data_IF_426141279676
#
_entry.id   IF_426141279676
#
_cell.length_a   1.000
_cell.length_b   1.000
_cell.length_c   1.000
_cell.angle_alpha   90.00
_cell.angle_beta   90.00
_cell.angle_gamma   90.00
#
_symmetry.space_group_name_H-M   'P 1'
#
loop_
_entity.id
_entity.type
_entity.pdbx_description
1 polymer ?
#
# COMPACT_ATOMS: atom_id res chain seq x y z
N UNK A 1 -27.09 18.28 -12.82
CA UNK A 1 -26.49 16.55 -12.90
C UNK A 1 -24.77 16.66 -13.19
N UNK A 2 -24.16 15.77 -12.49
CA UNK A 2 -22.77 16.17 -12.37
C UNK A 2 -22.95 15.42 -13.69
N UNK A 3 -21.79 15.62 -14.99
CA UNK A 3 -21.18 14.62 -16.72
C UNK A 3 -20.58 13.95 -16.40
N UNK A 4 -20.57 12.45 -16.30
CA UNK A 4 -20.11 11.19 -16.32
C UNK A 4 -19.59 11.00 -18.02
N UNK A 5 -18.04 10.98 -17.49
CA UNK A 5 -16.99 10.87 -18.73
C UNK A 5 -16.79 9.23 -18.50
N UNK A 6 -17.03 8.57 -20.29
CA UNK A 6 -16.89 7.39 -19.98
C UNK A 6 -15.20 6.90 -20.60
N UNK A 7 -14.19 6.26 -19.90
CA UNK A 7 -13.30 5.94 -20.64
C UNK A 7 -13.26 4.24 -21.14
N UNK A 8 -12.72 4.20 -22.17
CA UNK A 8 -12.40 2.94 -23.29
C UNK A 8 -10.77 2.95 -24.04
N UNK A 9 -10.28 4.04 -23.87
CA UNK A 9 -8.92 3.89 -24.64
C UNK A 9 -7.58 4.89 -23.56
N UNK A 10 -6.59 4.50 -23.83
CA UNK A 10 -5.39 5.23 -23.26
C UNK A 10 -5.34 6.31 -23.62
N UNK A 11 -6.09 6.69 -24.95
CA UNK A 11 -6.11 8.21 -25.03
C UNK A 11 -7.11 9.27 -24.14
N UNK A 12 -8.14 8.60 -23.49
CA UNK A 12 -9.46 9.02 -23.09
C UNK A 12 -8.93 8.89 -21.69
N UNK A 13 -7.84 8.05 -21.48
CA UNK A 13 -7.22 7.80 -19.93
C UNK A 13 -6.52 9.27 -19.74
N UNK A 14 -5.60 9.48 -20.67
CA UNK A 14 -4.40 10.12 -20.75
C UNK A 14 -5.14 11.78 -20.76
N UNK A 15 -6.87 11.96 -21.25
CA UNK A 15 -6.97 13.20 -21.54
C UNK A 15 -7.88 13.72 -20.33
N UNK A 16 -7.99 12.78 -19.08
CA UNK A 16 -8.70 12.83 -18.25
C UNK A 16 -7.51 14.26 -17.45
N UNK A 17 -6.69 14.52 -17.63
CA UNK A 17 -5.86 15.77 -17.38
C UNK A 17 -6.40 16.92 -17.66
N UNK A 18 -7.13 17.12 -18.68
CA UNK A 18 -7.90 18.05 -19.07
C UNK A 18 -9.18 18.69 -18.48
N UNK A 19 -9.82 17.48 -17.91
CA UNK A 19 -11.28 18.05 -16.60
C UNK A 19 -10.66 17.78 -15.27
N UNK A 20 -9.99 18.08 -14.47
CA UNK A 20 -9.60 17.34 -13.28
C UNK A 20 -10.73 17.14 -12.05
N UNK A 21 -11.47 17.92 -12.82
CA UNK A 21 -13.06 17.81 -11.35
C UNK A 21 -14.08 16.75 -11.91
N UNK A 22 -13.78 16.02 -13.59
CA UNK A 22 -14.70 15.10 -13.96
C UNK A 22 -15.22 14.16 -12.85
N UNK A 23 -16.01 13.63 -13.79
CA UNK A 23 -16.59 12.01 -12.79
C UNK A 23 -15.95 11.13 -14.28
N UNK A 24 -15.27 10.02 -13.76
CA UNK A 24 -14.88 8.73 -14.74
C UNK A 24 -15.11 8.02 -14.65
N UNK A 25 -15.73 6.97 -15.69
CA UNK A 25 -15.73 5.68 -15.29
C UNK A 25 -15.16 4.94 -16.70
N UNK A 26 -14.51 3.76 -16.09
CA UNK A 26 -14.22 2.80 -17.12
C UNK A 26 -14.89 2.11 -17.57
N UNK A 27 -14.89 1.49 -18.86
CA UNK A 27 -16.10 0.46 -19.44
C UNK A 27 -15.22 -0.42 -19.61
N UNK A 28 -13.54 -0.64 -20.04
CA UNK A 28 -13.28 -2.00 -20.31
C UNK A 28 -11.81 -1.93 -19.57
N UNK A 29 -11.10 -2.88 -19.31
CA UNK A 29 -9.53 -3.29 -18.92
C UNK A 29 -9.15 -2.07 -20.16
N UNK A 30 -8.30 -1.19 -19.73
CA UNK A 30 -7.15 -0.55 -21.29
C UNK A 30 -5.78 -1.44 -20.51
N UNK A 31 -5.49 -2.06 -21.88
CA UNK A 31 -3.61 -2.57 -22.14
C UNK A 31 -3.48 -0.97 -21.84
N UNK A 32 -2.00 -0.91 -21.63
CA UNK A 32 -1.09 0.42 -21.56
C UNK A 32 0.06 0.40 -21.73
N UNK A 33 0.27 -0.44 -22.21
CA UNK A 33 1.63 -1.65 -22.28
C UNK A 33 2.79 -0.76 -23.49
N UNK A 34 1.96 0.00 -24.01
CA UNK A 34 2.22 0.62 -25.61
C UNK A 34 2.63 2.65 -24.89
N UNK A 35 2.54 2.57 -23.33
CA UNK A 35 2.94 3.43 -22.75
C UNK A 35 4.40 3.64 -22.73
N UNK A 36 5.03 2.31 -22.70
CA UNK A 36 6.12 2.66 -22.40
C UNK A 36 7.24 3.10 -23.43
N UNK A 37 6.86 3.51 -24.39
CA UNK A 37 7.22 3.89 -26.01
C UNK A 37 6.79 5.73 -25.75
N UNK A 38 5.96 6.10 -24.70
CA UNK A 38 5.35 7.41 -25.33
C UNK A 38 6.52 8.48 -24.43
N UNK A 39 6.62 9.44 -24.86
CA UNK A 39 7.44 10.65 -24.51
C UNK A 39 8.74 10.45 -24.20
N UNK A 40 9.22 10.09 -24.99
CA UNK A 40 10.76 9.57 -25.56
C UNK A 40 11.44 8.82 -24.14
N UNK A 41 10.23 7.73 -23.92
CA UNK A 41 10.24 6.45 -22.91
C UNK A 41 10.27 7.29 -21.56
N UNK A 42 9.76 8.45 -21.01
CA UNK A 42 9.37 8.77 -20.12
C UNK A 42 7.32 8.36 -19.64
N UNK A 43 7.17 7.69 -20.33
CA UNK A 43 5.87 6.50 -20.30
C UNK A 43 4.71 7.34 -19.63
N UNK A 44 3.37 6.92 -19.55
CA UNK A 44 2.45 7.71 -19.33
C UNK A 44 2.74 9.24 -18.26
N UNK A 45 1.95 10.54 -18.70
CA UNK A 45 2.07 12.04 -17.96
C UNK A 45 0.81 11.44 -16.61
N UNK A 46 1.43 11.97 -15.18
CA UNK A 46 0.54 11.53 -14.57
C UNK A 46 -0.37 12.88 -14.49
N UNK A 47 -2.10 11.77 -14.01
CA UNK A 47 -2.77 13.32 -14.04
C UNK A 47 -3.00 14.00 -12.24
N UNK A 48 -2.25 15.52 -12.29
CA UNK A 48 -1.07 15.83 -11.46
C UNK A 48 -1.98 16.17 -9.85
N UNK A 49 -3.44 16.63 -10.27
CA UNK A 49 -4.06 17.73 -9.60
C UNK A 49 -5.58 16.83 -9.56
N UNK A 50 -5.99 16.03 -9.56
CA UNK A 50 -7.20 15.31 -9.69
C UNK A 50 -8.36 15.58 -8.31
N UNK A 51 -9.51 16.47 -8.48
CA UNK A 51 -10.31 16.66 -8.03
C UNK A 51 -11.79 15.86 -7.47
N UNK A 52 -11.95 15.39 -9.02
CA UNK A 52 -13.39 14.67 -9.18
C UNK A 52 -13.28 12.92 -8.74
N UNK A 53 -14.07 12.40 -9.28
CA UNK A 53 -14.17 10.76 -8.59
C UNK A 53 -13.69 10.30 -10.13
N UNK A 54 -12.93 8.95 -9.77
CA UNK A 54 -12.45 7.96 -10.41
C UNK A 54 -13.02 6.65 -10.23
N UNK A 55 -13.99 6.54 -11.35
CA UNK A 55 -14.58 4.89 -10.83
C UNK A 55 -13.94 3.47 -12.19
N UNK A 56 -13.03 3.05 -11.12
CA UNK A 56 -12.64 1.95 -12.36
C UNK A 56 -13.53 0.93 -12.83
N UNK A 57 -14.74 1.12 -11.84
CA UNK A 57 -15.81 0.05 -12.34
C UNK A 57 -15.83 -1.65 -12.03
N UNK A 58 -14.43 -1.80 -11.90
CA UNK A 58 -14.42 -3.05 -11.64
C UNK A 58 -12.79 -3.62 -12.79
N UNK A 59 -12.67 -2.65 -13.73
CA UNK A 59 -12.04 -2.60 -14.70
C UNK A 59 -10.48 -2.51 -14.20
N UNK A 60 -9.63 -2.76 -15.06
CA UNK A 60 -7.98 -2.57 -15.01
C UNK A 60 -7.46 -1.88 -16.30
N UNK A 61 -6.17 -1.13 -15.66
CA UNK A 61 -5.11 -0.96 -16.38
C UNK A 61 -3.56 -1.71 -16.14
N UNK A 62 -3.80 -2.25 -17.74
CA UNK A 62 -2.65 -3.51 -17.38
C UNK A 62 -1.61 -2.58 -18.02
N UNK A 63 -0.46 -3.20 -17.86
CA UNK A 63 1.11 -2.64 -18.23
C UNK A 63 1.67 -1.50 -18.19
N UNK A 64 0.75 -0.39 -17.34
CA UNK A 64 1.35 1.08 -17.44
C UNK A 64 2.90 1.48 -17.04
N UNK A 65 3.33 2.26 -17.69
CA UNK A 65 4.92 2.96 -17.71
C UNK A 65 4.43 4.33 -17.40
N UNK A 66 5.08 4.31 -16.53
CA UNK A 66 5.71 5.83 -15.82
C UNK A 66 7.45 5.98 -15.47
N UNK A 67 8.23 6.72 -16.36
CA UNK A 67 9.38 6.57 -16.24
C UNK A 67 10.31 8.07 -15.82
N UNK A 68 10.21 8.65 -14.82
CA UNK A 68 10.22 10.25 -14.89
C UNK A 68 10.80 10.23 -13.12
N UNK A 69 12.27 9.57 -13.35
CA UNK A 69 13.43 9.45 -12.35
C UNK A 69 13.76 11.25 -11.67
N UNK A 70 13.35 11.77 -12.21
CA UNK A 70 13.76 13.61 -12.53
C UNK A 70 12.25 14.31 -11.38
N UNK A 71 11.46 13.68 -11.30
CA UNK A 71 10.20 14.48 -11.12
C UNK A 71 9.21 14.09 -9.87
N UNK A 72 8.69 14.81 -9.13
CA UNK A 72 8.38 14.38 -7.78
C UNK A 72 6.26 14.41 -8.28
N UNK A 73 5.89 14.14 -6.94
CA UNK A 73 4.72 13.25 -7.00
C UNK A 73 4.04 12.39 -8.32
N UNK A 74 4.16 11.02 -8.27
CA UNK A 74 4.66 10.02 -9.51
C UNK A 74 3.80 8.75 -9.04
N UNK A 75 2.87 8.86 -9.92
CA UNK A 75 1.43 7.82 -9.90
C UNK A 75 1.00 7.84 -11.17
N UNK A 76 -0.36 7.15 -11.56
CA UNK A 76 -1.53 7.47 -12.38
C UNK A 76 -1.95 8.38 -12.04
N UNK A 77 -2.03 8.67 -10.68
CA UNK A 77 -2.38 10.43 -10.60
C UNK A 77 -1.23 10.76 -9.45
N UNK A 78 -0.68 12.23 -9.68
CA UNK A 78 0.32 12.63 -8.86
C UNK A 78 0.00 12.60 -8.09
N UNK A 79 -1.57 13.65 -7.86
CA UNK A 79 -2.15 13.79 -6.47
C UNK A 79 -3.40 13.98 -6.69
N UNK A 80 -4.53 13.37 -5.53
CA UNK A 80 -5.51 13.72 -5.47
C UNK A 80 -6.20 14.51 -4.31
N UNK A 81 -7.23 15.23 -4.72
CA UNK A 81 -7.62 16.41 -3.78
C UNK A 81 -8.72 15.60 -2.59
N UNK A 82 -9.09 16.65 -1.05
CA UNK A 82 -9.82 16.34 0.01
C UNK A 82 -10.87 15.38 -0.56
N UNK A 83 -11.33 16.27 -1.42
CA UNK A 83 -12.93 15.45 -2.23
C UNK A 83 -12.97 14.48 -3.41
N UNK A 84 -11.71 14.45 -3.55
CA UNK A 84 -11.38 13.42 -4.45
C UNK A 84 -11.84 11.85 -4.34
N UNK A 85 -12.31 10.87 -5.44
CA UNK A 85 -12.27 9.54 -5.07
C UNK A 85 -11.90 8.74 -6.30
N UNK A 86 -11.09 7.75 -5.20
CA UNK A 86 -10.49 6.83 -6.92
C UNK A 86 -10.83 5.88 -5.86
N UNK A 87 -11.67 4.64 -7.17
CA UNK A 87 -12.89 3.76 -6.79
C UNK A 87 -12.66 2.35 -7.28
N UNK A 88 -12.43 1.28 -7.16
CA UNK A 88 -12.80 -0.23 -8.13
C UNK A 88 -12.11 -0.19 -9.14
N UNK A 89 -10.51 0.31 -9.11
CA UNK A 89 -9.82 0.12 -9.60
C UNK A 89 -8.13 -0.97 -9.39
N UNK A 90 -7.83 -1.51 -10.56
CA UNK A 90 -6.46 -2.40 -10.56
C UNK A 90 -5.85 -1.28 -11.11
N UNK A 91 -4.40 -1.65 -11.24
CA UNK A 91 -3.53 -1.37 -11.58
C UNK A 91 -2.38 -2.58 -12.05
N UNK A 92 -2.44 -3.30 -13.35
CA UNK A 92 -2.00 -4.71 -13.31
C UNK A 92 -0.92 -4.27 -14.04
N UNK A 93 0.18 -5.02 -13.56
CA UNK A 93 1.70 -5.10 -13.87
C UNK A 93 1.85 -3.34 -14.34
N UNK A 94 3.40 -3.24 -15.51
CA UNK A 94 3.94 -2.32 -15.33
C UNK A 94 4.80 -1.75 -14.39
N UNK A 95 5.52 -0.29 -14.14
CA UNK A 95 6.30 0.18 -13.82
C UNK A 95 6.07 1.88 -13.68
N UNK A 96 6.26 1.98 -12.22
CA UNK A 96 6.33 3.08 -11.77
C UNK A 96 7.41 3.88 -11.02
N UNK A 97 8.56 4.79 -11.44
CA UNK A 97 9.69 5.54 -11.36
C UNK A 97 10.02 6.64 -11.19
N UNK A 98 10.09 7.11 -9.81
CA UNK A 98 10.06 8.97 -9.77
C UNK A 98 11.30 9.47 -9.06
N UNK A 99 10.94 10.52 -8.65
CA UNK A 99 12.53 11.27 -7.79
C UNK A 99 12.10 10.95 -6.51
N UNK A 100 11.28 12.00 -5.88
CA UNK A 100 10.49 12.05 -4.59
C UNK A 100 8.65 11.50 -4.64
N UNK A 101 8.03 11.23 -3.48
CA UNK A 101 6.89 10.89 -3.57
C UNK A 101 6.20 10.07 -4.77
N UNK A 102 6.42 8.93 -4.71
CA UNK A 102 6.28 8.31 -5.63
C UNK A 102 5.04 6.78 -5.06
N UNK A 103 4.12 6.59 -5.94
CA UNK A 103 3.26 6.19 -5.45
C UNK A 103 2.83 4.86 -6.95
N UNK A 104 2.71 3.90 -6.75
CA UNK A 104 1.67 3.43 -8.20
C UNK A 104 0.72 4.03 -8.82
N UNK A 105 -0.30 3.37 -7.66
CA UNK A 105 -1.89 4.87 -8.39
C UNK A 105 -1.96 5.89 -8.26
N UNK A 106 -1.03 6.45 -6.31
CA UNK A 106 -1.09 7.69 -6.42
C UNK A 106 0.17 8.40 -5.60
N UNK A 107 0.91 9.50 -5.99
CA UNK A 107 2.19 10.38 -5.61
C UNK A 107 1.23 10.90 -3.72
N UNK A 108 0.01 11.71 -4.43
CA UNK A 108 -0.18 12.17 -2.91
C UNK A 108 -1.60 11.98 -2.67
N UNK A 109 -2.21 11.25 -1.61
CA UNK A 109 -3.60 11.07 -1.46
C UNK A 109 -4.44 11.63 -0.35
N UNK A 110 -4.90 12.99 -0.30
CA UNK A 110 -5.77 14.06 0.55
C UNK A 110 -7.64 13.27 0.24
N UNK A 111 -7.64 12.69 -0.65
CA UNK A 111 -8.95 12.46 -0.68
C UNK A 111 -9.03 10.68 -0.17
N UNK A 112 -10.30 9.60 -1.05
CA UNK A 112 -10.63 8.23 -0.78
C UNK A 112 -9.65 7.97 -1.59
N UNK A 113 -9.53 6.29 -1.48
CA UNK A 113 -8.73 5.40 -2.06
C UNK A 113 -9.52 4.38 -1.90
N UNK A 114 -10.34 3.74 -2.40
CA UNK A 114 -11.27 2.25 -1.99
C UNK A 114 -11.61 0.97 -3.00
N UNK A 115 -11.81 -0.18 -2.55
CA UNK A 115 -11.56 -1.29 -3.69
C UNK A 115 -10.72 -1.11 -5.09
N UNK A 116 -9.18 -0.77 -4.63
CA UNK A 116 -8.49 -0.40 -5.63
C UNK A 116 -6.62 -1.31 -5.35
N UNK A 117 -5.96 -2.17 -6.06
CA UNK A 117 -4.55 -2.55 -6.00
C UNK A 117 -3.91 -2.29 -7.25
N UNK A 118 -2.91 -2.56 -6.83
CA UNK A 118 -1.48 -1.97 -7.33
C UNK A 118 -0.43 -3.12 -7.47
N UNK A 119 -0.13 -4.00 -8.63
CA UNK A 119 0.61 -5.39 -8.50
C UNK A 119 1.99 -4.56 -9.27
N UNK A 120 1.89 -3.49 -10.14
CA UNK A 120 3.29 -2.76 -10.85
C UNK A 120 4.52 -2.86 -9.61
N UNK A 121 5.59 -2.32 -10.37
CA UNK A 121 6.81 -2.54 -9.87
C UNK A 121 6.77 -0.78 -9.54
N UNK A 122 7.17 -0.63 -8.22
CA UNK A 122 7.59 0.78 -7.44
C UNK A 122 8.89 1.42 -7.34
N UNK A 123 9.59 1.82 -8.08
CA UNK A 123 11.39 2.53 -7.71
C UNK A 123 11.05 4.24 -7.23
N UNK A 124 12.25 4.94 -6.26
CA UNK A 124 12.35 6.06 -5.94
C UNK A 124 13.32 6.02 -4.87
N UNK A 125 13.43 7.47 -4.46
CA UNK A 125 14.94 8.13 -3.81
C UNK A 125 13.90 7.85 -2.39
N UNK A 126 13.13 9.07 -1.76
CA UNK A 126 13.03 9.60 -0.89
C UNK A 126 11.84 8.80 -0.48
N UNK A 127 10.47 9.16 -0.72
CA UNK A 127 9.42 7.97 -0.15
C UNK A 127 8.48 7.82 -1.31
N UNK A 128 8.58 6.48 -1.12
CA UNK A 128 7.91 5.15 -2.26
C UNK A 128 6.60 4.47 -1.15
N UNK A 129 5.68 4.56 -1.94
CA UNK A 129 4.74 3.04 -1.38
C UNK A 129 3.80 2.39 -2.40
N UNK A 130 3.83 1.19 -2.40
CA UNK A 130 3.08 0.54 -3.95
C UNK A 130 1.85 0.74 -4.38
N UNK A 131 0.91 1.30 -3.80
CA UNK A 131 -0.61 1.91 -4.24
C UNK A 131 -0.26 3.33 -3.73
N UNK A 132 0.16 3.90 -2.55
CA UNK A 132 0.27 5.59 -2.20
C UNK A 132 1.30 5.76 -1.63
N UNK A 133 2.16 7.03 -2.20
CA UNK A 133 3.28 7.12 -0.90
C UNK A 133 2.56 8.43 -0.08
N UNK A 134 1.93 8.75 -0.10
CA UNK A 134 1.38 9.62 0.95
C UNK A 134 0.08 9.38 1.06
N UNK A 135 -0.89 9.61 2.74
CA UNK A 135 -2.14 9.26 2.81
C UNK A 135 -2.45 10.14 3.91
N UNK A 136 -3.33 11.44 3.21
CA UNK A 136 -3.90 11.95 4.25
C UNK A 136 -5.07 12.08 4.43
N UNK A 137 -6.00 11.25 3.56
CA UNK A 137 -7.32 11.07 3.42
C UNK A 137 -7.43 9.45 3.82
N UNK A 138 -8.61 8.26 3.39
CA UNK A 138 -8.79 7.32 3.54
C UNK A 138 -8.60 6.32 2.25
N UNK A 139 -7.38 5.45 3.06
CA UNK A 139 -7.69 4.25 2.19
C UNK A 139 -8.05 2.62 2.69
N UNK A 140 -8.78 2.54 2.12
CA UNK A 140 -9.39 1.21 2.20
C UNK A 140 -10.25 0.08 1.70
N UNK A 141 -9.78 -0.87 1.87
CA UNK A 141 -9.93 -2.51 1.37
C UNK A 141 -9.21 -2.17 -0.46
N UNK A 142 -8.06 -1.85 -0.01
CA UNK A 142 -6.80 -1.59 -1.04
C UNK A 142 -5.92 -2.79 -1.05
N UNK A 143 -4.76 -3.41 -1.85
CA UNK A 143 -3.47 -4.09 -1.73
C UNK A 143 -2.69 -3.44 -2.47
N UNK A 144 -1.67 -3.73 -1.93
CA UNK A 144 -0.19 -3.82 -2.98
C UNK A 144 0.53 -5.26 -3.58
N UNK A 145 1.00 -5.21 -5.07
CA UNK A 145 1.31 -6.97 -4.29
C UNK A 145 2.81 -6.60 -5.61
N UNK A 146 3.12 -5.82 -6.32
CA UNK A 146 3.92 -5.76 -6.82
C UNK A 146 5.29 -5.07 -5.79
N UNK A 147 7.08 -4.97 -6.26
CA UNK A 147 7.84 -4.72 -5.63
C UNK A 147 7.87 -3.62 -5.34
N UNK A 148 8.67 -3.30 -4.23
CA UNK A 148 8.64 -1.42 -3.96
C UNK A 148 9.99 -1.31 -3.54
N UNK A 149 11.04 -0.64 -4.16
CA UNK A 149 12.30 -0.15 -3.87
C UNK A 149 12.56 1.29 -3.65
N UNK A 150 13.94 1.26 -2.08
CA UNK A 150 14.05 2.86 -2.39
C UNK A 150 15.11 3.38 -1.90
N UNK A 151 15.31 4.12 -1.31
CA UNK A 151 16.75 5.20 -0.63
C UNK A 151 16.25 5.15 0.57
N UNK A 152 15.54 6.10 0.87
CA UNK A 152 15.03 6.51 2.35
C UNK A 152 14.00 6.09 3.22
N UNK A 153 12.67 6.13 2.54
CA UNK A 153 11.44 5.62 3.27
C UNK A 153 10.44 4.91 2.30
N UNK A 154 10.59 3.65 2.98
CA UNK A 154 9.39 2.73 1.63
C UNK A 154 8.69 2.15 2.42
N UNK A 155 7.41 1.78 2.35
CA UNK A 155 6.18 1.02 2.12
C UNK A 155 5.72 0.33 1.58
N UNK A 156 5.73 -1.03 1.80
CA UNK A 156 4.90 -1.79 0.80
C UNK A 156 3.50 -1.47 0.07
N UNK A 157 2.59 -0.34 1.03
CA UNK A 157 1.44 0.11 0.61
C UNK A 157 1.24 1.43 0.30
N UNK A 158 1.70 2.04 1.41
CA UNK A 158 1.73 3.22 2.02
C UNK A 158 3.43 4.18 2.44
N UNK A 159 3.50 4.59 1.55
CA UNK A 159 4.89 5.84 2.28
C UNK A 159 4.71 6.50 3.48
N UNK A 160 4.06 7.17 3.72
CA UNK A 160 3.72 8.09 4.96
C UNK A 160 1.91 7.89 4.93
N UNK A 161 1.58 6.96 5.84
CA UNK A 161 -0.05 7.38 6.66
C UNK A 161 -0.11 8.55 7.90
N UNK A 162 -1.05 9.24 7.65
CA UNK A 162 -1.05 10.71 8.15
C UNK A 162 -2.89 10.42 8.52
N UNK A 163 -3.24 9.79 7.73
CA UNK A 163 -5.11 9.20 7.97
C UNK A 163 -5.09 8.25 7.61
N UNK A 164 -6.59 7.34 7.78
CA UNK A 164 -6.59 5.95 8.12
C UNK A 164 -6.69 4.88 6.66
N UNK A 165 -5.84 3.74 7.02
CA UNK A 165 -5.64 2.32 6.64
C UNK A 165 -6.51 1.52 6.83
N UNK A 166 -7.06 1.07 6.54
CA UNK A 166 -8.31 0.19 6.61
C UNK A 166 -7.73 -1.05 6.11
N UNK A 167 -8.49 -2.51 6.06
CA UNK A 167 -8.86 -3.25 5.27
C UNK A 167 -7.81 -3.76 4.29
N UNK A 168 -6.83 -3.34 4.72
CA UNK A 168 -5.99 -3.15 3.17
C UNK A 168 -4.28 -4.29 3.60
N UNK A 169 -3.91 -4.70 2.46
CA UNK A 169 -2.62 -5.54 2.80
C UNK A 169 -1.39 -5.21 1.56
N UNK A 170 0.09 -5.92 2.13
CA UNK A 170 0.78 -5.58 1.39
C UNK A 170 1.96 -7.05 0.80
N UNK A 171 2.13 -7.42 -0.18
CA UNK A 171 2.30 -9.16 -0.50
C UNK A 171 3.74 -8.71 -1.28
N UNK A 172 3.90 -7.46 -1.85
CA UNK A 172 5.18 -7.22 -2.37
C UNK A 172 6.40 -7.21 -1.76
N UNK A 173 7.16 -7.92 -2.44
CA UNK A 173 8.88 -7.83 -2.08
C UNK A 173 9.18 -6.04 -1.30
N UNK A 174 9.33 -5.74 -0.26
CA UNK A 174 9.82 -4.35 0.01
C UNK A 174 11.37 -3.96 0.29
N UNK A 175 11.74 -3.29 -0.04
CA UNK A 175 13.54 -3.13 -0.11
C UNK A 175 14.61 -1.75 0.10
N UNK A 176 15.79 -1.35 0.27
CA UNK A 176 16.45 -1.16 -0.11
C UNK A 176 16.76 0.26 0.47
N UNK A 177 15.65 0.29 1.74
CA UNK A 177 15.17 1.87 2.13
C UNK A 177 16.36 2.06 3.49
N UNK A 178 16.07 2.88 4.19
CA UNK A 178 16.72 3.36 5.42
C UNK A 178 15.81 2.93 6.59
N UNK A 179 14.34 3.38 6.22
CA UNK A 179 13.40 3.41 7.28
C UNK A 179 12.32 2.40 5.84
N UNK A 180 11.87 1.45 6.60
CA UNK A 180 10.55 0.50 5.86
C UNK A 180 9.89 -0.28 6.80
N UNK A 181 8.96 0.21 6.53
CA UNK A 181 8.05 -1.17 6.72
C UNK A 181 7.02 -1.70 5.85
N UNK A 182 6.69 -3.10 5.53
CA UNK A 182 5.77 -4.14 5.18
C UNK A 182 4.46 -3.69 4.81
N UNK A 183 3.61 -2.88 5.27
CA UNK A 183 2.44 -1.99 5.00
C UNK A 183 2.91 -0.51 4.66
N UNK A 184 3.14 0.07 5.85
CA UNK A 184 3.49 2.17 6.18
C UNK A 184 5.20 2.10 6.12
N UNK A 185 5.73 3.03 5.80
CA UNK A 185 7.13 3.44 5.95
C UNK A 185 7.05 4.33 7.24
N UNK A 186 5.77 5.12 7.44
CA UNK A 186 5.76 5.67 8.53
C UNK A 186 4.62 6.21 8.89
N UNK A 187 3.99 6.50 10.07
CA UNK A 187 2.88 6.31 10.30
C UNK A 187 2.27 7.40 11.45
N UNK A 188 1.25 8.27 11.61
CA UNK A 188 0.83 9.34 12.38
C UNK A 188 -0.88 8.82 12.70
N UNK A 189 -1.37 8.10 12.30
CA UNK A 189 -2.93 7.68 11.97
C UNK A 189 -3.24 6.54 12.61
N UNK A 190 -4.86 5.92 11.93
CA UNK A 190 -4.42 4.46 12.01
C UNK A 190 -4.36 3.99 11.03
N UNK A 191 -4.04 2.56 11.03
CA UNK A 191 -4.10 0.98 10.48
C UNK A 191 -4.62 -0.02 11.40
N UNK A 192 -5.69 -0.50 10.81
CA UNK A 192 -6.89 -1.22 11.22
C UNK A 192 -6.76 -2.61 10.05
N UNK A 193 -7.25 -3.71 10.74
CA UNK A 193 -7.75 -5.01 9.42
C UNK A 193 -6.39 -5.20 9.39
N UNK A 194 -5.06 -4.81 8.88
CA UNK A 194 -4.27 -4.55 7.80
C UNK A 194 -3.53 -6.06 7.80
N UNK A 195 -2.96 -6.82 7.11
CA UNK A 195 -1.88 -7.54 6.77
C UNK A 195 -0.58 -7.25 5.70
N UNK A 196 0.28 -7.78 5.89
CA UNK A 196 1.53 -8.10 5.04
C UNK A 196 2.13 -9.62 4.86
N UNK A 197 2.34 -10.06 4.03
CA UNK A 197 2.68 -11.48 3.59
C UNK A 197 4.34 -11.46 2.82
N UNK A 198 4.43 -9.72 2.27
CA UNK A 198 5.26 -9.76 1.72
C UNK A 198 6.58 -9.49 2.34
N UNK A 199 7.87 -10.01 1.73
CA UNK A 199 9.68 -9.92 2.54
C UNK A 199 10.02 -8.46 2.56
N UNK A 200 10.39 -7.97 4.10
CA UNK A 200 10.84 -6.51 4.48
C UNK A 200 12.41 -7.00 4.84
N UNK A 201 12.69 -5.52 3.47
CA UNK A 201 14.44 -5.89 3.82
C UNK A 201 14.75 -4.51 4.02
N UNK A 202 15.90 -3.36 4.78
CA UNK A 202 15.98 -2.11 5.12
C UNK A 202 17.27 -2.44 5.52
N UNK A 203 18.23 -1.04 5.61
CA UNK A 203 19.24 -0.73 6.08
C UNK A 203 19.67 -0.47 7.69
N UNK A 204 18.31 0.08 8.41
CA UNK A 204 18.60 0.53 9.57
C UNK A 204 16.52 0.48 10.37
N UNK A 205 16.16 0.67 10.08
CA UNK A 205 15.10 0.64 11.01
C UNK A 205 14.07 -0.03 9.81
N UNK A 206 13.60 -1.07 10.35
CA UNK A 206 12.47 -1.68 9.87
C UNK A 206 11.64 -2.56 10.64
N UNK A 207 9.95 -2.41 10.48
CA UNK A 207 8.94 -3.04 11.23
C UNK A 207 8.20 -3.97 10.03
N UNK A 208 8.08 -5.26 10.04
CA UNK A 208 6.80 -5.39 9.52
C UNK A 208 5.83 -5.12 9.02
N UNK A 209 5.49 -4.24 9.44
CA UNK A 209 4.09 -3.23 9.37
C UNK A 209 3.97 -2.01 9.05
N UNK A 210 5.41 -1.46 9.93
CA UNK A 210 5.53 0.13 9.87
C UNK A 210 6.93 0.34 10.26
N UNK A 211 7.59 0.48 9.21
CA UNK A 211 9.02 0.89 9.38
C UNK A 211 8.75 2.11 11.17
N UNK A 212 8.00 2.73 10.91
CA UNK A 212 8.22 3.74 12.18
C UNK A 212 6.88 4.92 12.67
N UNK A 213 6.51 4.58 13.99
CA UNK A 213 5.15 5.04 14.35
C UNK A 213 5.71 6.21 15.20
N UNK A 214 5.39 7.85 14.27
CA UNK A 214 5.72 9.00 14.80
C UNK A 214 4.63 9.77 14.79
N UNK A 215 4.51 10.79 15.51
CA UNK A 215 3.38 12.01 15.67
C UNK A 215 3.53 12.89 17.15
N UNK A 216 3.30 14.27 16.48
CA UNK A 216 3.83 15.25 17.66
C UNK A 216 2.90 15.21 18.46
N UNK A 217 1.53 14.58 18.74
CA UNK A 217 0.10 14.63 19.61
C UNK A 217 0.25 13.65 20.18
N UNK A 218 0.95 12.11 19.53
CA UNK A 218 0.56 10.68 19.85
C UNK A 218 -1.27 10.22 19.54
N UNK A 219 -2.24 11.09 19.39
CA UNK A 219 -3.85 11.05 19.66
C UNK A 219 -4.12 10.44 17.91
N UNK A 220 -4.96 9.67 17.81
CA UNK A 220 -5.06 8.82 16.68
C UNK A 220 -4.45 8.07 15.85
N UNK A 221 -2.59 7.61 16.53
CA UNK A 221 -1.75 7.22 16.12
C UNK A 221 -2.04 5.67 16.58
N UNK A 222 -2.96 5.16 16.04
CA UNK A 222 -3.40 3.29 16.61
C UNK A 222 -2.90 2.43 14.92
N UNK A 223 -2.33 1.72 15.75
CA UNK A 223 -2.01 0.10 15.05
C UNK A 223 -3.00 -0.91 15.72
N UNK A 224 -4.05 -1.61 15.08
CA UNK A 224 -4.80 -2.39 15.62
C UNK A 224 -5.38 -3.58 14.89
N UNK A 225 -5.45 -4.64 15.14
CA UNK A 225 -6.06 -6.01 14.73
C UNK A 225 -4.76 -6.20 13.10
N UNK A 226 -3.62 -6.34 13.30
CA UNK A 226 -3.07 -6.47 11.88
C UNK A 226 -2.22 -7.61 12.13
N UNK A 227 -2.06 -8.40 10.96
CA UNK A 227 -0.84 -9.16 10.90
C UNK A 227 0.07 -9.15 10.14
N UNK A 228 1.19 -9.52 9.87
CA UNK A 228 2.32 -9.50 9.46
C UNK A 228 2.86 -11.63 9.34
N UNK A 229 3.22 -11.87 8.45
CA UNK A 229 3.48 -13.59 7.81
C UNK A 229 5.01 -13.19 7.32
N UNK A 230 4.93 -11.83 6.95
CA UNK A 230 6.35 -11.85 5.94
C UNK A 230 7.48 -11.91 6.55
N UNK A 231 8.77 -12.41 5.83
CA UNK A 231 10.22 -12.14 6.30
C UNK A 231 10.75 -10.69 6.60
N UNK A 232 11.28 -10.51 8.33
CA UNK A 232 11.48 -8.92 8.46
C UNK A 232 12.93 -9.01 8.93
N UNK A 233 13.78 -8.18 8.10
CA UNK A 233 15.17 -8.47 7.74
C UNK A 233 15.56 -6.44 8.00
N UNK A 234 16.71 -6.27 9.12
CA UNK A 234 16.93 -5.12 9.16
C UNK A 234 18.56 -4.99 9.51
N UNK A 235 18.68 -3.82 9.90
CA UNK A 235 20.72 -3.52 9.99
C UNK A 235 20.84 -2.89 11.39
N UNK A 236 19.63 -2.30 11.90
CA UNK A 236 19.74 -2.05 13.32
C UNK A 236 18.69 -1.62 14.48
N UNK A 237 17.37 -1.39 13.75
CA UNK A 237 15.90 -1.45 14.51
C UNK A 237 14.75 -2.00 13.62
N UNK A 238 14.99 -3.28 14.10
CA UNK A 238 14.00 -4.53 13.57
C UNK A 238 12.78 -5.02 14.73
N UNK A 239 11.74 -4.63 14.16
CA UNK A 239 10.17 -5.39 14.11
C UNK A 239 9.49 -6.00 14.21
N UNK A 240 9.18 -7.21 14.41
CA UNK A 240 8.38 -7.79 13.77
C UNK A 240 6.61 -7.28 13.73
N UNK A 241 6.23 -5.87 14.38
CA UNK A 241 5.04 -4.93 14.15
C UNK A 241 5.90 -3.16 13.46
N UNK A 242 6.29 -2.66 14.59
CA UNK A 242 6.90 -1.35 14.45
C UNK A 242 8.68 -1.28 14.96
N UNK A 243 8.95 -0.63 13.27
CA UNK A 243 10.27 -0.90 13.82
C UNK A 243 11.06 0.22 14.79
N UNK A 244 10.29 1.31 15.12
CA UNK A 244 10.42 2.63 15.95
C UNK A 244 9.42 3.15 16.26
N UNK A 245 9.10 2.55 17.52
CA UNK A 245 8.08 2.87 18.16
C UNK A 245 7.91 4.23 18.81
N UNK A 246 7.89 5.65 18.73
CA UNK A 246 7.94 7.11 19.36
C UNK A 246 6.78 7.10 20.14
N UNK A 247 5.28 6.98 19.90
CA UNK A 247 4.23 7.53 20.03
C UNK A 247 3.14 6.14 19.48
N UNK A 248 1.92 6.75 19.74
CA UNK A 248 0.84 5.75 19.47
C UNK A 248 0.93 3.97 20.25
N UNK A 249 -0.29 3.65 19.58
CA UNK A 249 -0.33 2.44 20.62
C UNK A 249 -0.36 0.89 19.56
N UNK A 250 0.10 0.23 20.01
CA UNK A 250 -0.44 -1.28 19.10
C UNK A 250 -0.68 -2.34 19.90
N UNK A 251 -2.50 -2.74 19.46
CA UNK A 251 -2.67 -3.62 20.11
C UNK A 251 -3.29 -4.87 19.24
N UNK A 252 -4.23 -6.35 19.55
CA UNK A 252 -4.22 -6.71 18.81
C UNK A 252 -3.71 -7.25 17.79
N UNK A 253 -2.41 -6.98 17.82
CA UNK A 253 -1.88 -7.01 16.44
C UNK A 253 -0.56 -8.28 16.68
N UNK A 254 -0.19 -8.97 15.55
CA UNK A 254 0.19 -10.06 15.56
C UNK A 254 1.37 -10.41 14.65
N UNK A 255 2.57 -11.14 14.59
CA UNK A 255 3.69 -11.49 13.81
C UNK A 255 3.78 -12.91 14.18
N UNK A 256 4.36 -13.57 13.09
CA UNK A 256 5.08 -14.81 13.22
C UNK A 256 6.44 -14.68 13.28
N UNK A 257 6.92 -15.07 14.81
CA UNK A 257 8.37 -14.47 15.11
C UNK A 257 9.48 -15.12 14.36
N UNK A 258 8.73 -16.93 13.80
CA UNK A 258 10.24 -17.75 13.14
C UNK A 258 9.94 -17.13 11.52
N UNK A 259 9.20 -16.97 10.68
CA UNK A 259 9.49 -16.46 9.42
C UNK A 259 9.80 -14.90 9.86
N UNK A 260 9.49 -14.21 10.26
CA UNK A 260 10.04 -12.73 10.58
C UNK A 260 11.63 -12.70 11.26
N UNK A 261 12.21 -13.83 11.66
CA UNK A 261 13.27 -14.06 12.40
C UNK A 261 13.71 -13.28 13.40
N UNK A 262 13.07 -13.20 14.29
CA UNK A 262 13.20 -12.48 15.76
C UNK A 262 12.66 -13.12 16.51
N UNK A 263 12.93 -12.72 18.09
CA UNK A 263 12.91 -13.73 18.93
C UNK A 263 11.60 -13.13 20.28
N UNK A 264 11.30 -12.28 19.37
CA UNK A 264 9.72 -12.06 20.15
C UNK A 264 9.57 -11.12 21.04
N UNK A 265 10.29 -10.00 21.19
CA UNK A 265 10.57 -8.99 22.21
C UNK A 265 10.26 -7.64 21.44
N UNK A 266 9.56 -7.38 20.81
CA UNK A 266 9.26 -6.43 19.98
C UNK A 266 7.30 -6.03 19.83
N UNK A 267 6.60 -4.30 19.53
CA UNK A 267 5.94 -4.40 19.70
C UNK A 267 5.01 -5.55 19.30
N UNK A 268 3.58 -5.42 19.73
CA UNK A 268 2.47 -6.62 19.33
C UNK A 268 2.81 -7.62 20.07
N UNK A 269 2.27 -8.94 19.59
CA UNK A 269 1.59 -10.14 19.95
C UNK A 269 2.47 -11.07 18.91
N UNK A 270 3.70 -11.66 19.41
CA UNK A 270 4.54 -12.55 18.57
C UNK A 270 4.10 -14.34 18.71
N UNK A 271 3.80 -15.17 17.98
CA UNK A 271 3.86 -16.56 18.08
C UNK A 271 4.62 -16.87 17.18
N UNK A 272 4.83 -18.58 17.80
CA UNK A 272 5.36 -19.60 16.35
C UNK A 272 4.54 -20.00 15.72
N UNK A 273 5.24 -20.12 14.29
CA UNK A 273 4.09 -20.35 13.05
C UNK A 273 3.17 -21.30 13.27
N UNK A 274 2.93 -22.24 14.11
CA UNK A 274 1.92 -22.98 14.05
C UNK A 274 1.19 -22.45 15.37
N UNK A 275 1.49 -21.36 15.80
CA UNK A 275 0.44 -21.08 17.01
C UNK A 275 -0.45 -19.77 15.77
N UNK A 276 0.55 -19.27 14.93
CA UNK A 276 -0.32 -18.28 13.57
C UNK A 276 -1.00 -18.65 13.24
N UNK A 277 -1.24 -20.27 13.03
CA UNK A 277 -2.69 -20.66 12.29
C UNK A 277 -3.57 -20.98 12.90
N UNK A 278 -3.25 -21.25 14.27
CA UNK A 278 -4.95 -21.47 14.95
C UNK A 278 -5.55 -20.09 15.62
N UNK A 279 -7.43 -20.44 15.00
CA UNK A 279 -8.01 -19.27 15.06
C UNK A 279 -8.05 -18.68 16.35
N UNK A 280 -8.30 -19.69 17.17
CA UNK A 280 -7.28 -19.37 18.91
C UNK A 280 -6.62 -18.49 19.26
N UNK A 281 -5.75 -18.20 18.65
CA UNK A 281 -4.34 -17.26 18.79
C UNK A 281 -4.78 -15.59 18.81
N UNK A 282 -6.14 -15.73 18.07
CA UNK A 282 -6.79 -14.19 17.94
C UNK A 282 -7.49 -13.83 18.18
N UNK A 283 -8.14 -14.27 19.98
CA UNK A 283 -9.21 -13.97 20.29
C UNK A 283 -9.96 -12.69 19.96
N UNK A 284 -9.50 -11.33 19.63
CA UNK A 284 -9.67 -10.09 19.34
C UNK A 284 -10.27 -9.82 17.76
N UNK A 285 -9.49 -11.18 16.76
CA UNK A 285 -10.00 -10.62 15.38
C UNK A 285 -11.57 -11.16 14.70
N UNK A 286 -11.90 -10.29 13.93
CA UNK A 286 -13.70 -10.71 14.00
C UNK A 286 -12.75 -11.61 12.93
N UNK A 287 -13.22 -12.79 12.70
CA UNK A 287 -13.23 -13.89 11.51
C UNK A 287 -14.78 -14.02 11.13
N UNK A 288 -15.94 -13.18 11.65
CA UNK A 288 -17.12 -13.70 10.73
C UNK A 288 -17.31 -12.42 10.06
N UNK A 289 -16.88 -11.35 10.02
CA UNK A 289 -16.75 -9.98 8.87
C UNK A 289 -15.20 -9.81 8.04
N UNK A 290 -14.29 -9.94 8.73
CA UNK A 290 -13.35 -9.31 8.07
C UNK A 290 -12.22 -10.32 8.13
N UNK A 291 -11.99 -11.39 8.55
CA UNK A 291 -10.40 -12.39 8.28
C UNK A 291 -10.92 -13.84 8.11
N UNK A 292 -10.33 -14.64 7.13
CA UNK A 292 -10.54 -15.86 7.21
C UNK A 292 -9.24 -16.49 7.89
N UNK A 293 -9.34 -17.60 8.14
CA UNK A 293 -8.31 -18.49 8.47
C UNK A 293 -8.42 -20.16 8.17
N UNK A 294 -7.65 -20.62 7.55
CA UNK A 294 -7.81 -22.35 6.90
C UNK A 294 -6.52 -22.58 8.13
N UNK A 295 -7.46 -23.78 9.03
CA UNK A 295 -6.96 -24.18 9.54
C UNK A 295 -6.24 -26.27 9.13
N UNK A 296 -6.93 -26.45 8.12
CA UNK A 296 -7.51 -27.62 7.77
C UNK A 296 -5.69 -28.00 6.78
N UNK A 297 -4.60 -26.67 7.04
CA UNK A 297 -4.02 -27.05 5.54
C UNK A 297 -2.79 -26.74 5.56
N UNK A 298 -1.68 -27.73 5.26
CA UNK A 298 -0.43 -28.35 5.85
C UNK A 298 0.42 -26.98 5.85
N UNK A 299 1.46 -26.98 6.81
CA UNK A 299 2.49 -26.09 7.11
C UNK A 299 3.23 -25.67 6.28
N UNK A 300 3.14 -25.72 4.89
CA UNK A 300 3.80 -25.61 3.54
C UNK A 300 3.48 -24.43 2.33
N UNK A 301 2.04 -23.97 2.92
CA UNK A 301 1.65 -23.13 2.53
C UNK A 301 1.52 -21.83 3.01
N UNK A 302 2.67 -20.75 2.95
CA UNK A 302 2.91 -19.93 3.37
C UNK A 302 2.03 -18.39 3.99
N UNK A 303 0.36 -18.45 3.46
CA UNK A 303 -0.49 -17.35 3.99
C UNK A 303 -1.85 -17.98 4.02
N UNK A 304 -2.47 -17.65 5.39
CA UNK A 304 -3.79 -18.75 5.42
C UNK A 304 -4.44 -17.49 6.48
N UNK A 305 -3.66 -16.23 7.24
CA UNK A 305 -4.57 -15.58 7.65
C UNK A 305 -5.05 -14.82 6.59
N UNK A 306 -5.86 -14.61 5.87
CA UNK A 306 -6.05 -13.20 4.33
C UNK A 306 -7.52 -12.91 5.28
N UNK A 307 -7.36 -11.52 4.68
CA UNK A 307 -8.76 -10.85 4.38
C UNK A 307 -9.66 -11.52 4.01
N UNK A 308 -11.19 -11.80 4.47
CA UNK A 308 -12.37 -12.28 3.68
C UNK A 308 -12.78 -11.21 2.63
N UNK A 309 -12.45 -11.86 1.39
CA UNK A 309 -13.20 -10.85 0.55
C UNK A 309 -14.43 -11.23 0.09
N UNK A 310 -15.36 -10.50 0.57
CA UNK A 310 -16.48 -10.00 0.54
C UNK A 310 -16.91 -9.88 -1.44
#
# INVERSE_FOLDING_TARGET
MVKTYKIRTLAELQAVKNDLAGHYVLMNDIDASETASWNDGAGFEPIRSFKGVFDGNGKKIIGLTINRPKTIHVGLFGCIGKKSTIKNLGLDGGSVSGKYYVGGLVGSALGTITNCYATNSVSGRMVIGGLACSASGTIMNCYASGSVSGIFLVGGLVGIARGAIICCYAAGSVGNGLIIGGLVGSTSGTIMNCYVSGSVSGKKIVGGLAGSQNGKSCQGNTIVNCYVSGSVRGGRCVGGLVGNQRCGTVANSYYDKQTAKLDGNDSGISGATVEMYQQSTFEDLDFEKVWTIDEGLSHSQLNKIIWRKE
#
